data_IF_891043805645
#
_entry.id   IF_891043805645
#
_cell.length_a   1.000
_cell.length_b   1.000
_cell.length_c   1.000
_cell.angle_alpha   90.00
_cell.angle_beta   90.00
_cell.angle_gamma   90.00
#
_symmetry.space_group_name_H-M   'P 1'
#
loop_
_entity.id
_entity.type
_entity.pdbx_description
1 polymer ?
#
# COMPACT_ATOMS: atom_id res chain seq x y z
N UNK A 1 5.34 1.70 18.35
CA UNK A 1 4.68 2.08 16.91
C UNK A 1 6.14 1.42 15.91
N UNK A 2 5.76 0.44 14.72
CA UNK A 2 6.32 -0.13 13.93
C UNK A 2 5.61 0.41 12.69
N UNK A 3 6.67 0.41 11.31
CA UNK A 3 6.27 0.71 10.33
C UNK A 3 6.38 -0.06 9.33
N UNK A 4 5.74 -0.11 8.29
CA UNK A 4 5.76 -0.92 6.84
C UNK A 4 6.12 -0.42 5.89
N UNK A 5 6.95 -0.63 5.74
CA UNK A 5 7.87 0.15 4.46
C UNK A 5 7.10 -1.49 2.73
N UNK A 6 6.20 -0.81 2.12
CA UNK A 6 5.57 -1.63 0.81
C UNK A 6 5.89 -0.99 -0.43
N UNK A 7 6.10 -1.70 -1.35
CA UNK A 7 6.75 -1.29 -2.84
C UNK A 7 5.98 -2.44 -3.50
N UNK A 8 5.31 -1.78 -4.39
CA UNK A 8 4.29 -1.86 -5.40
C UNK A 8 5.17 -1.75 -6.77
N UNK A 9 5.09 -3.30 -7.52
CA UNK A 9 5.87 -3.18 -9.24
C UNK A 9 4.43 -3.38 -9.97
N UNK A 10 4.28 -2.00 -10.95
CA UNK A 10 3.45 -2.00 -12.13
C UNK A 10 4.11 -2.83 -12.75
N UNK A 11 2.64 -3.37 -13.39
CA UNK A 11 3.13 -3.67 -14.75
C UNK A 11 3.65 -2.54 -15.85
N UNK A 12 4.60 -3.11 -16.72
CA UNK A 12 4.74 -2.01 -17.22
C UNK A 12 4.05 -0.94 -18.32
N UNK A 13 3.92 0.13 -18.02
CA UNK A 13 2.71 1.36 -18.23
C UNK A 13 1.50 1.48 -17.70
N UNK A 14 1.37 0.69 -16.40
CA UNK A 14 0.35 0.47 -15.74
C UNK A 14 0.24 0.87 -14.33
N UNK A 15 1.49 2.04 -13.68
CA UNK A 15 2.30 2.59 -12.57
C UNK A 15 0.48 3.52 -12.58
N UNK A 16 0.10 4.45 -13.52
CA UNK A 16 -0.43 5.34 -13.42
C UNK A 16 -2.17 4.78 -12.43
N UNK A 17 -2.55 3.50 -13.13
CA UNK A 17 -3.47 2.64 -13.11
C UNK A 17 -3.61 2.48 -11.62
N UNK A 18 -2.17 2.30 -10.83
CA UNK A 18 -1.93 1.44 -9.90
C UNK A 18 -2.21 2.84 -8.93
N UNK A 19 -1.59 4.24 -9.22
CA UNK A 19 -1.67 5.57 -8.39
C UNK A 19 -3.30 5.42 -8.32
N UNK A 20 -4.27 5.74 -9.28
CA UNK A 20 -5.52 5.64 -9.58
C UNK A 20 -6.40 5.02 -8.45
N UNK A 21 -5.90 3.34 -8.15
CA UNK A 21 -6.61 2.85 -7.45
C UNK A 21 -6.63 3.11 -6.13
N UNK A 22 -5.20 3.35 -5.44
CA UNK A 22 -4.71 4.05 -4.43
C UNK A 22 -5.48 5.17 -3.71
N UNK A 23 -5.61 6.29 -4.86
CA UNK A 23 -6.21 7.79 -4.34
C UNK A 23 -7.79 7.69 -4.32
N UNK A 24 -8.17 6.72 -5.51
CA UNK A 24 -9.75 6.57 -5.56
C UNK A 24 -10.91 5.47 -4.97
N UNK A 25 -9.83 4.36 -4.45
CA UNK A 25 -10.65 3.15 -3.67
C UNK A 25 -10.02 2.80 -2.84
N UNK A 26 -8.25 2.73 -2.30
CA UNK A 26 -7.96 1.97 -1.46
C UNK A 26 -8.18 2.41 -0.17
N UNK A 27 -7.75 3.90 -0.59
CA UNK A 27 -7.50 4.79 0.60
C UNK A 27 -9.16 5.18 1.36
N UNK A 28 -9.74 4.98 0.70
CA UNK A 28 -10.96 5.38 1.62
C UNK A 28 -11.84 4.05 1.84
N UNK A 29 -10.87 2.93 1.65
CA UNK A 29 -11.68 1.65 2.56
C UNK A 29 -10.54 1.33 3.56
N UNK A 30 -9.37 2.01 3.57
CA UNK A 30 -8.07 2.13 4.50
C UNK A 30 -8.82 3.13 5.78
N UNK A 31 -9.95 3.91 5.44
CA UNK A 31 -10.19 4.75 6.70
C UNK A 31 -11.21 4.00 7.16
N UNK A 32 -11.87 3.13 6.83
CA UNK A 32 -12.96 2.76 7.10
C UNK A 32 -12.20 1.73 8.30
N UNK A 33 -11.10 1.28 8.27
CA UNK A 33 -10.34 0.13 8.70
C UNK A 33 -9.45 1.28 10.03
N UNK A 34 -9.36 2.12 10.01
CA UNK A 34 -8.32 2.54 10.39
C UNK A 34 -6.72 2.58 10.13
N UNK A 35 -6.64 1.93 8.94
CA UNK A 35 -5.36 1.99 8.43
C UNK A 35 -4.62 2.74 8.25
N UNK A 36 -3.73 3.17 8.75
CA UNK A 36 -3.24 4.65 8.81
C UNK A 36 -1.84 4.98 7.64
N UNK A 37 -1.63 5.80 6.97
CA UNK A 37 -0.30 5.78 5.82
C UNK A 37 0.20 6.91 6.23
N UNK A 38 1.86 6.79 6.48
CA UNK A 38 2.54 7.57 6.63
C UNK A 38 3.35 8.66 5.36
N UNK A 39 3.28 8.04 4.05
CA UNK A 39 3.55 8.84 2.83
C UNK A 39 3.51 8.07 1.74
N UNK A 40 3.17 8.43 0.55
CA UNK A 40 3.19 7.63 -0.80
C UNK A 40 4.48 8.44 -1.62
N UNK A 41 5.07 7.52 -2.22
CA UNK A 41 6.10 8.36 -3.42
C UNK A 41 6.11 7.45 -4.61
N UNK A 42 6.17 8.12 -5.47
CA UNK A 42 6.60 7.34 -6.68
C UNK A 42 8.19 7.76 -7.46
N UNK A 43 8.78 6.98 -8.07
CA UNK A 43 10.56 7.69 -8.26
C UNK A 43 10.26 8.57 -9.26
N UNK A 44 11.24 9.59 -9.02
CA UNK A 44 11.47 10.24 -9.67
C UNK A 44 13.09 9.80 -10.30
N UNK A 45 13.95 9.42 -9.22
CA UNK A 45 15.13 9.00 -9.95
C UNK A 45 15.26 7.73 -9.29
N UNK A 46 15.44 6.94 -10.09
CA UNK A 46 16.31 4.83 -9.05
C UNK A 46 16.17 4.20 -10.11
N UNK A 47 16.03 2.68 -9.26
CA UNK A 47 15.76 1.87 -9.74
C UNK A 47 14.71 1.06 -10.75
N UNK A 48 13.34 1.68 -10.52
CA UNK A 48 12.09 1.62 -11.14
C UNK A 48 11.51 2.63 -11.72
N UNK A 49 11.42 3.17 -12.64
CA UNK A 49 9.89 4.17 -12.69
C UNK A 49 8.97 3.35 -12.68
N UNK A 50 8.36 1.74 -12.28
CA UNK A 50 7.06 1.82 -12.26
C UNK A 50 7.21 1.51 -11.03
N UNK A 51 7.28 1.95 -10.18
CA UNK A 51 7.33 1.31 -8.75
C UNK A 51 6.52 2.52 -7.81
N UNK A 52 5.63 2.45 -7.19
CA UNK A 52 4.74 3.21 -5.99
C UNK A 52 5.29 2.60 -4.56
N UNK A 53 6.09 3.43 -3.59
CA UNK A 53 6.53 3.13 -2.41
C UNK A 53 5.73 4.09 -1.42
N UNK A 54 4.69 3.08 -0.32
CA UNK A 54 4.16 3.80 0.86
C UNK A 54 4.86 3.32 2.25
N UNK A 55 4.31 3.84 3.12
CA UNK A 55 4.82 3.27 4.40
C UNK A 55 3.27 3.65 5.05
N UNK A 56 3.21 2.68 6.04
CA UNK A 56 2.21 2.54 6.67
C UNK A 56 2.71 2.54 8.26
N UNK A 57 1.63 2.99 8.92
CA UNK A 57 1.81 2.97 10.54
C UNK A 57 0.73 1.70 11.48
N UNK A 58 1.62 1.05 12.11
CA UNK A 58 1.41 -0.07 12.81
C UNK A 58 1.56 0.69 14.56
N UNK A 59 0.57 0.44 15.89
CA UNK A 59 0.86 0.30 17.15
C UNK A 59 1.38 -0.74 17.30
N UNK A 60 1.48 -2.26 16.61
CA UNK A 60 2.27 -3.62 16.48
C UNK A 60 1.61 -4.01 15.30
N UNK A 61 2.55 -5.32 15.51
CA UNK A 61 2.22 -6.36 14.48
C UNK A 61 0.74 -7.14 14.96
N UNK A 62 0.02 -7.09 16.00
CA UNK A 62 -1.05 -7.88 16.18
C UNK A 62 -2.10 -6.80 15.56
N UNK A 63 -1.90 -5.60 15.63
CA UNK A 63 -3.40 -4.60 15.25
C UNK A 63 -2.91 -4.56 13.04
N UNK A 64 -1.85 -4.85 12.75
CA UNK A 64 -1.53 -4.97 11.77
C UNK A 64 -2.24 -6.50 11.30
N UNK A 65 -2.15 -7.49 11.62
CA UNK A 65 -2.73 -8.85 11.58
C UNK A 65 -3.80 -8.30 11.39
N UNK A 66 -4.67 -7.68 12.24
CA UNK A 66 -6.35 -7.27 12.62
C UNK A 66 -6.73 -6.40 11.62
N UNK A 67 -5.94 -5.56 11.51
CA UNK A 67 -6.90 -4.66 9.97
C UNK A 67 -6.36 -4.84 9.02
N UNK A 68 -5.46 -5.67 8.88
CA UNK A 68 -5.02 -5.93 7.70
C UNK A 68 -5.94 -6.67 6.77
N UNK A 69 -5.84 -8.26 7.69
CA UNK A 69 -6.83 -9.44 6.89
C UNK A 69 -8.41 -8.88 7.03
N UNK A 70 -8.82 -8.07 8.00
CA UNK A 70 -10.44 -7.17 7.69
C UNK A 70 -10.18 -6.56 6.32
N UNK A 71 -9.25 -5.78 6.50
CA UNK A 71 -8.80 -5.30 5.03
C UNK A 71 -8.80 -6.03 3.65
N UNK A 72 -8.14 -7.11 3.35
CA UNK A 72 -7.71 -7.93 2.67
C UNK A 72 -8.50 -9.05 2.05
N UNK A 73 -9.95 -9.13 3.14
CA UNK A 73 -10.77 -9.99 3.00
C UNK A 73 -12.37 -9.09 2.79
N UNK A 74 -12.27 -7.73 2.72
CA UNK A 74 -12.99 -6.93 2.82
C UNK A 74 -13.84 -6.83 1.24
N UNK A 75 -15.39 -6.87 1.23
CA UNK A 75 -15.94 -7.94 0.01
C UNK A 75 -16.41 -6.45 -0.99
N UNK A 76 -15.86 -5.30 -0.15
CA UNK A 76 -16.37 -3.91 -1.15
C UNK A 76 -14.61 -4.18 -1.55
N UNK A 77 -13.69 -3.79 -0.89
CA UNK A 77 -12.63 -4.10 -1.36
C UNK A 77 -12.14 -5.02 -2.51
N UNK A 78 -12.64 -6.37 -2.63
CA UNK A 78 -12.39 -7.55 -3.41
C UNK A 78 -12.83 -7.43 -4.79
N UNK A 79 -14.18 -6.31 -4.61
CA UNK A 79 -15.04 -6.09 -6.04
C UNK A 79 -14.39 -4.86 -6.69
N UNK A 80 -14.10 -4.07 -5.71
CA UNK A 80 -13.56 -2.96 -6.83
C UNK A 80 -12.15 -3.13 -7.20
N UNK A 81 -10.93 -3.80 -6.37
CA UNK A 81 -9.66 -4.52 -7.03
C UNK A 81 -9.98 -5.22 -8.06
N UNK A 82 -10.94 -6.08 -8.34
CA UNK A 82 -11.16 -6.66 -9.35
C UNK A 82 -11.93 -5.50 -10.48
N UNK A 83 -12.70 -4.78 -10.35
CA UNK A 83 -12.69 -3.83 -11.38
C UNK A 83 -12.08 -3.01 -11.95
N UNK A 84 -10.46 -3.36 -11.15
CA UNK A 84 -9.60 -2.29 -11.62
C UNK A 84 -8.79 -2.95 -12.65
N UNK A 85 -9.00 -4.61 -12.45
CA UNK A 85 -7.75 -5.62 -13.30
C UNK A 85 -8.94 -6.22 -14.51
N UNK A 86 -10.10 -5.91 -14.78
CA UNK A 86 -10.70 -6.79 -15.83
C UNK A 86 -10.05 -6.65 -17.18
N UNK A 87 -8.98 -5.72 -17.58
CA UNK A 87 -7.97 -5.46 -18.94
C UNK A 87 -6.90 -6.51 -18.78
N UNK A 88 -6.47 -6.93 -17.04
CA UNK A 88 -5.24 -8.02 -16.65
C UNK A 88 -5.12 -7.30 -15.27
N UNK A 89 -3.69 -7.78 -15.14
CA UNK A 89 -3.18 -7.07 -13.87
C UNK A 89 -2.56 -5.99 -13.90
N UNK A 90 -2.41 -5.12 -12.97
CA UNK A 90 -1.82 -3.84 -13.43
C UNK A 90 -0.68 -4.11 -11.93
N UNK A 91 -0.59 -4.72 -11.15
CA UNK A 91 0.24 -5.01 -10.50
C UNK A 91 1.26 -5.98 -10.52
N UNK A 92 2.46 -5.91 -10.98
CA UNK A 92 3.48 -7.16 -11.43
C UNK A 92 4.30 -8.32 -9.44
N UNK A 93 4.01 -7.41 -8.83
CA UNK A 93 4.63 -7.99 -7.45
C UNK A 93 4.53 -6.89 -6.18
N UNK A 94 4.48 -7.34 -5.34
CA UNK A 94 4.52 -6.38 -4.20
C UNK A 94 5.88 -6.59 -2.96
N UNK A 95 6.65 -6.14 -2.68
CA UNK A 95 7.80 -6.33 -1.82
C UNK A 95 7.24 -5.50 -0.16
N UNK A 96 7.22 -5.97 1.13
CA UNK A 96 7.46 -5.56 2.10
C UNK A 96 8.48 -5.87 2.87
N UNK A 97 8.55 -4.82 4.15
CA UNK A 97 9.30 -4.92 5.11
C UNK A 97 8.93 -3.95 6.20
N UNK A 98 8.83 -4.96 7.31
CA UNK A 98 8.18 -4.02 8.73
C UNK A 98 9.57 -3.59 9.34
N UNK A 99 9.71 -2.07 9.91
CA UNK A 99 10.75 -1.27 10.19
C UNK A 99 10.40 -0.86 11.69
N UNK A 100 11.69 -1.01 12.17
CA UNK A 100 11.44 -0.15 13.87
C UNK A 100 12.05 0.54 13.93
N UNK A 101 11.31 2.06 14.07
CA UNK A 101 12.26 3.28 14.34
C UNK A 101 13.14 3.04 15.45
N UNK A 102 14.30 3.94 14.62
CA UNK A 102 15.03 4.40 16.15
C UNK A 102 14.73 5.24 16.80
N UNK A 103 15.70 5.57 17.94
CA UNK A 103 15.31 6.04 18.98
C UNK A 103 15.22 7.63 18.48
N UNK A 104 16.17 7.48 17.75
CA UNK A 104 16.38 9.39 17.08
C UNK A 104 15.73 9.66 16.22
N UNK A 105 15.15 8.40 14.96
CA UNK A 105 14.35 8.64 13.81
C UNK A 105 13.06 9.87 14.56
N UNK A 106 13.14 10.75 12.89
CA UNK A 106 11.88 11.86 12.99
C UNK A 106 10.43 11.31 13.08
N UNK A 107 10.33 10.07 12.08
CA UNK A 107 9.41 9.70 12.01
C UNK A 107 9.13 8.17 12.62
N UNK A 108 8.41 8.23 13.49
CA UNK A 108 7.84 7.19 14.70
C UNK A 108 6.73 6.57 14.92
#
# INVERSE_FOLDING_TARGET
MIHELRVYYAVPGKLPAVVNRFETITLKIWERFGIRQAGFWTVDIGESNQALYYLLEWKSLAEREQKWTAFATDPEWLEKRAGTERDGPIVSHITNTILKPTAFSKVK
#
